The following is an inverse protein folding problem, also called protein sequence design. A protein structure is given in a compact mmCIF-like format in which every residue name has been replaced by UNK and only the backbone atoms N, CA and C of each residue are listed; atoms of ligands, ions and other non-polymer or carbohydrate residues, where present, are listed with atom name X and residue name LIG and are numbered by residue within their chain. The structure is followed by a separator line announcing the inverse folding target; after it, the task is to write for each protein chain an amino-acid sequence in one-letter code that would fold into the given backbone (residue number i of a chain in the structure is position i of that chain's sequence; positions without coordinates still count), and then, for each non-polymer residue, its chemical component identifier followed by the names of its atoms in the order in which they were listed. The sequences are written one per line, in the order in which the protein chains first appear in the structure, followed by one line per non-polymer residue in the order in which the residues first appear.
data_IF_867021506204
#
_entry.id   IF_867021506204
#
_cell.length_a   1.000
_cell.length_b   1.000
_cell.length_c   1.000
_cell.angle_alpha   90.00
_cell.angle_beta   90.00
_cell.angle_gamma   90.00
#
_symmetry.space_group_name_H-M   'P 1'
#
loop_
_entity.id
_entity.type
_entity.pdbx_description
1 polymer ?
#
# COMPACT_ATOMS: atom_id res chain seq x y z
N UNK A 1 -19.59 -18.30 -16.07
CA UNK A 1 -18.93 -17.13 -16.62
C UNK A 1 -17.40 -16.74 -15.26
N UNK A 2 -16.35 -16.48 -15.96
CA UNK A 2 -15.20 -16.93 -15.12
C UNK A 2 -15.59 -15.49 -14.06
N UNK A 3 -15.58 -15.95 -12.96
CA UNK A 3 -15.34 -14.89 -11.50
C UNK A 3 -14.48 -13.41 -11.71
N UNK A 4 -13.12 -14.17 -12.46
CA UNK A 4 -12.13 -12.64 -12.66
C UNK A 4 -12.63 -11.94 -13.56
N UNK A 5 -13.50 -12.21 -13.85
CA UNK A 5 -14.45 -10.90 -14.82
C UNK A 5 -15.47 -10.52 -14.32
N UNK A 6 -15.47 -10.82 -13.02
CA UNK A 6 -16.50 -9.84 -11.88
C UNK A 6 -15.93 -8.05 -11.58
N UNK A 7 -16.77 -7.42 -12.33
CA UNK A 7 -16.18 -5.86 -12.51
C UNK A 7 -16.07 -5.26 -10.89
N UNK A 8 -16.78 -5.91 -10.01
CA UNK A 8 -16.82 -5.51 -8.80
C UNK A 8 -15.27 -5.97 -8.08
N UNK A 9 -14.86 -7.10 -8.12
CA UNK A 9 -13.56 -7.78 -7.59
C UNK A 9 -12.17 -7.17 -8.38
N UNK A 10 -12.48 -6.96 -10.11
CA UNK A 10 -11.16 -6.71 -10.46
C UNK A 10 -10.92 -4.80 -9.98
N UNK A 11 -12.28 -4.04 -9.73
CA UNK A 11 -12.19 -2.48 -9.25
C UNK A 11 -11.60 -2.55 -7.49
N UNK A 12 -12.46 -3.45 -6.89
CA UNK A 12 -11.85 -4.25 -5.58
C UNK A 12 -10.03 -3.92 -5.41
N UNK A 13 -9.55 -4.95 -6.34
CA UNK A 13 -8.34 -5.47 -6.22
C UNK A 13 -7.28 -4.22 -6.73
N UNK A 14 -7.90 -3.41 -8.14
CA UNK A 14 -7.76 -2.39 -8.70
C UNK A 14 -7.11 -1.46 -7.59
N UNK A 15 -8.29 -0.88 -6.76
CA UNK A 15 -8.29 -0.24 -5.80
C UNK A 15 -6.98 -0.44 -4.42
N UNK A 16 -7.02 -1.37 -4.26
CA UNK A 16 -6.03 -2.26 -3.35
C UNK A 16 -4.55 -2.12 -4.10
N UNK A 17 -3.81 -2.29 -5.39
CA UNK A 17 -3.02 -2.42 -5.71
C UNK A 17 -2.76 -0.57 -5.88
N UNK A 18 -3.51 0.13 -6.43
CA UNK A 18 -3.12 1.66 -6.28
C UNK A 18 -2.81 2.41 -5.10
N UNK A 19 -3.57 1.92 -3.74
CA UNK A 19 -3.37 2.41 -2.36
C UNK A 19 -1.54 1.71 -2.37
N UNK A 20 -1.44 0.41 -2.37
CA UNK A 20 -0.40 -0.10 -1.88
C UNK A 20 0.77 0.60 -3.23
N UNK A 21 0.75 0.68 -4.52
CA UNK A 21 1.53 1.36 -5.45
C UNK A 21 1.92 3.01 -4.65
N UNK A 22 1.14 3.77 -4.29
CA UNK A 22 1.64 5.09 -3.69
C UNK A 22 1.87 4.85 -2.71
N UNK A 23 1.31 4.05 -1.55
CA UNK A 23 2.66 3.95 -0.49
C UNK A 23 3.99 3.74 -0.60
N UNK A 24 4.37 2.68 -1.74
CA UNK A 24 5.47 2.52 -2.10
C UNK A 24 6.33 3.16 -2.21
N UNK A 25 5.46 4.34 -3.11
CA UNK A 25 6.46 5.26 -3.86
C UNK A 25 6.43 6.41 -2.57
N UNK A 26 5.43 6.55 -1.86
CA UNK A 26 6.10 7.56 -0.84
C UNK A 26 6.92 7.20 0.28
N UNK A 27 7.00 5.62 0.21
CA UNK A 27 8.10 4.79 1.17
C UNK A 27 9.65 5.55 0.67
N UNK A 28 9.64 5.37 -1.06
CA UNK A 28 11.19 5.60 -2.04
C UNK A 28 11.15 7.16 -1.69
N UNK A 29 10.43 8.18 -2.08
CA UNK A 29 10.21 9.36 -2.04
C UNK A 29 10.67 9.74 -0.29
N UNK A 30 10.45 8.86 0.67
CA UNK A 30 10.89 9.29 2.12
C UNK A 30 12.35 8.91 2.09
N UNK A 31 13.35 7.47 1.62
CA UNK A 31 13.99 6.81 1.29
C UNK A 31 14.95 7.76 0.77
N UNK A 32 14.39 8.49 0.07
CA UNK A 32 15.74 9.82 -0.99
C UNK A 32 15.28 10.72 -0.34
N UNK A 33 14.40 11.30 0.02
CA UNK A 33 14.56 12.58 1.40
C UNK A 33 15.62 11.98 2.29
N UNK A 34 15.47 11.24 2.92
CA UNK A 34 16.62 10.60 3.77
C UNK A 34 17.94 10.44 3.91
N UNK A 35 18.47 10.21 2.52
CA UNK A 35 19.74 10.02 1.58
C UNK A 35 20.22 11.32 1.50
N UNK A 36 19.09 12.27 0.45
CA UNK A 36 19.47 13.79 0.06
C UNK A 36 20.16 14.64 1.48
N UNK A 37 18.67 15.01 2.37
CA UNK A 37 18.93 15.52 3.71
C UNK A 37 19.82 15.27 4.59
N UNK A 38 20.46 13.94 4.35
CA UNK A 38 21.95 13.60 5.13
C UNK A 38 20.97 13.56 6.88
N UNK A 39 19.84 13.35 6.65
CA UNK A 39 18.79 13.37 8.07
C UNK A 39 20.23 12.27 8.78
N UNK A 40 20.08 10.71 8.81
CA UNK A 40 20.98 9.54 8.87
C UNK A 40 22.36 10.43 9.62
N UNK A 41 22.91 11.97 9.66
CA UNK A 41 23.76 12.42 10.52
C UNK A 41 23.25 12.75 11.50
N UNK A 42 22.32 12.94 12.05
CA UNK A 42 21.33 13.79 12.93
C UNK A 42 20.76 12.19 13.77
N UNK A 43 21.25 12.42 15.06
CA UNK A 43 20.54 10.91 15.76
C UNK A 43 19.03 10.64 16.41
N UNK A 44 18.44 12.14 15.43
CA UNK A 44 16.75 11.65 15.42
C UNK A 44 15.89 12.19 14.33
N UNK A 45 15.19 11.31 13.90
CA UNK A 45 14.34 11.71 12.47
C UNK A 45 13.83 12.28 12.64
N UNK A 46 13.40 13.58 12.06
CA UNK A 46 12.70 14.60 12.19
C UNK A 46 11.20 14.37 12.05
N UNK A 47 10.40 14.91 12.65
CA UNK A 47 8.81 14.91 12.85
C UNK A 47 7.72 14.91 11.33
N UNK A 48 8.99 15.23 10.31
CA UNK A 48 8.13 15.32 8.74
C UNK A 48 8.27 13.92 8.31
N UNK A 49 9.72 13.44 8.50
CA UNK A 49 9.61 11.98 8.16
C UNK A 49 9.46 10.85 8.75
N UNK A 50 8.77 10.98 9.96
CA UNK A 50 8.25 9.77 10.50
C UNK A 50 6.68 9.73 10.61
N UNK A 51 6.38 11.08 10.10
CA UNK A 51 4.61 11.36 9.63
C UNK A 51 4.72 10.90 7.97
N UNK A 52 5.21 11.15 7.10
CA UNK A 52 5.58 10.70 5.38
C UNK A 52 5.75 8.88 5.76
N UNK A 53 6.52 8.34 6.81
CA UNK A 53 7.35 7.08 6.58
C UNK A 53 5.54 6.41 7.35
N UNK A 54 5.05 6.76 8.21
CA UNK A 54 4.01 6.36 8.56
C UNK A 54 2.78 6.29 7.71
N UNK A 55 2.39 7.63 7.15
CA UNK A 55 1.20 7.44 5.80
C UNK A 55 1.83 6.56 4.78
N UNK A 56 2.96 6.18 4.19
CA UNK A 56 3.76 5.61 3.47
C UNK A 56 3.25 3.82 3.86
N UNK A 57 3.48 3.56 5.18
CA UNK A 57 3.21 2.35 5.69
C UNK A 57 2.29 2.09 5.75
N UNK A 58 0.94 2.81 6.35
CA UNK A 58 -0.51 2.76 6.45
C UNK A 58 -1.27 2.50 5.17
N UNK A 59 -0.88 3.43 3.92
CA UNK A 59 -0.99 2.96 2.61
C UNK A 59 -0.75 1.72 2.13
N UNK A 60 0.43 0.98 2.08
CA UNK A 60 0.56 0.02 1.74
C UNK A 60 0.38 -0.99 2.14
N UNK A 61 0.07 -0.87 3.54
CA UNK A 61 -0.18 -1.97 4.31
C UNK A 61 -1.86 -2.55 4.48
N UNK A 62 -2.32 -1.09 4.34
CA UNK A 62 -4.27 -1.03 3.68
C UNK A 62 -4.51 -1.11 2.40
N UNK A 63 -3.52 -1.07 1.25
CA UNK A 63 -3.72 -1.73 0.12
C UNK A 63 -3.19 -3.35 0.09
N UNK A 64 -2.46 -3.80 0.65
CA UNK A 64 -2.09 -5.13 0.84
C UNK A 64 -3.71 -5.84 1.42
N UNK A 65 -3.82 -5.58 2.69
CA UNK A 65 -4.84 -6.35 3.27
C UNK A 65 -6.21 -5.88 2.66
N UNK A 66 -6.45 -4.85 1.69
CA UNK A 66 -7.71 -4.40 1.01
C UNK A 66 -7.38 -5.82 -0.16
N UNK A 67 -5.96 -6.27 -0.86
CA UNK A 67 -6.38 -6.87 -1.75
C UNK A 67 -6.45 -8.68 -1.28
N UNK A 68 -6.32 -8.83 -0.49
CA UNK A 68 -6.17 -9.74 0.17
C UNK A 68 -7.88 -9.97 0.93
N UNK A 69 -8.50 -9.02 1.22
CA UNK A 69 -10.18 -9.16 1.34
C UNK A 69 -11.03 -9.63 0.15
N UNK A 70 -10.13 -8.66 -1.09
CA UNK A 70 -10.84 -8.99 -2.27
C UNK A 70 -11.09 -10.53 -2.91
N UNK A 71 -9.56 -11.03 -2.61
CA UNK A 71 -9.22 -12.73 -3.04
C UNK A 71 -9.90 -13.36 -2.25
N UNK A 72 -10.10 -13.50 -0.81
CA UNK A 72 -10.59 -14.18 -0.05
C UNK A 72 -12.20 -14.21 -0.38
N UNK A 73 -12.83 -13.22 -0.44
CA UNK A 73 -14.04 -12.82 -0.54
C UNK A 73 -14.20 -13.99 -2.31
N UNK A 74 -13.85 -13.69 -3.00
CA UNK A 74 -13.83 -14.34 -4.56
C UNK A 74 -13.22 -15.95 -3.97
N UNK A 75 -12.60 -16.37 -3.39
CA UNK A 75 -13.04 -17.82 -3.04
C UNK A 75 -13.73 -18.24 -2.00
N UNK A 76 -14.65 -17.84 -1.32
CA UNK A 76 -15.56 -18.01 -0.83
C UNK A 76 -16.68 -17.83 -1.46
N UNK A 77 -16.82 -16.58 -2.17
CA UNK A 77 -18.19 -17.09 -3.61
C UNK A 77 -17.85 -18.25 -4.64
N UNK A 78 -16.55 -18.85 -4.76
CA UNK A 78 -16.49 -19.82 -5.30
C UNK A 78 -16.48 -21.67 -5.06
N UNK A 79 -16.68 -21.61 -3.23
CA UNK A 79 -17.04 -22.62 -2.70
C UNK A 79 -17.74 -22.94 -2.00
N UNK A 80 -19.18 -22.38 -2.64
CA UNK A 80 -20.77 -22.42 -2.43
C UNK A 80 -21.36 -21.89 -3.93
#
# INVERSE_FOLDING_TARGET
MSFAYSPMFAVSVTAGYLLTVLGALLSLAAAVWWMLAREWEHGRPPLGFRALATAAFSLFVVGIFWQLIGYVRLTYANVW
#
